data_IF_548168514203
#
_entry.id   IF_548168514203
#
_cell.length_a   1.000
_cell.length_b   1.000
_cell.length_c   1.000
_cell.angle_alpha   90.00
_cell.angle_beta   90.00
_cell.angle_gamma   90.00
#
_symmetry.space_group_name_H-M   'P 1'
#
loop_
_entity.id
_entity.type
_entity.pdbx_description
1 polymer ?
#
# COMPACT_ATOMS: atom_id res chain seq x y z
N UNK A 1 20.89 -17.44 -45.00
CA UNK A 1 19.62 -16.81 -45.44
C UNK A 1 18.40 -17.35 -45.03
N UNK A 2 17.81 -16.23 -43.60
CA UNK A 2 16.39 -16.70 -43.42
C UNK A 2 16.09 -15.47 -43.16
N UNK A 3 14.41 -15.13 -43.95
CA UNK A 3 14.07 -14.11 -43.67
C UNK A 3 12.76 -14.21 -42.73
N UNK A 4 13.35 -12.48 -41.85
CA UNK A 4 12.66 -12.36 -40.58
C UNK A 4 10.91 -11.62 -41.52
N UNK A 5 9.64 -12.13 -41.45
CA UNK A 5 8.98 -11.58 -41.41
C UNK A 5 8.43 -11.01 -40.51
N UNK A 6 8.33 -9.18 -40.56
CA UNK A 6 8.27 -8.96 -39.15
C UNK A 6 6.57 -8.62 -39.09
N UNK A 7 5.19 -9.23 -38.85
CA UNK A 7 3.77 -8.95 -38.98
C UNK A 7 3.23 -7.96 -38.09
N UNK A 8 2.94 -6.97 -38.87
CA UNK A 8 2.39 -5.74 -37.95
C UNK A 8 1.09 -6.22 -37.57
N UNK A 9 0.93 -6.34 -36.01
CA UNK A 9 0.05 -6.45 -35.35
C UNK A 9 -1.38 -4.72 -35.12
N UNK A 10 -2.12 -4.92 -35.64
CA UNK A 10 -3.15 -3.44 -35.58
C UNK A 10 -3.56 -3.71 -33.62
N UNK A 11 -4.15 -2.72 -33.32
CA UNK A 11 -4.28 -2.95 -31.90
C UNK A 11 -5.51 -2.84 -31.81
N UNK A 12 -5.64 -3.70 -31.03
CA UNK A 12 -7.12 -3.59 -30.68
C UNK A 12 -8.44 -3.17 -30.52
N UNK A 13 -9.36 -3.46 -30.95
CA UNK A 13 -10.36 -1.96 -30.65
C UNK A 13 -10.72 -1.96 -28.95
N UNK A 14 -10.51 -2.73 -28.00
CA UNK A 14 -10.13 -2.62 -26.58
C UNK A 14 -9.13 -1.36 -26.29
N UNK A 15 -7.84 -1.50 -26.89
CA UNK A 15 -7.27 -0.51 -26.54
C UNK A 15 -7.47 0.94 -26.84
N UNK A 16 -7.78 1.20 -28.15
CA UNK A 16 -8.24 2.39 -28.53
C UNK A 16 -9.67 3.22 -27.82
N UNK A 17 -10.72 2.55 -26.97
CA UNK A 17 -11.25 2.72 -26.17
C UNK A 17 -11.02 2.97 -24.86
N UNK A 18 -9.30 2.51 -24.21
CA UNK A 18 -9.13 2.86 -22.61
C UNK A 18 -8.52 4.07 -22.83
N UNK A 19 -8.15 4.76 -23.88
CA UNK A 19 -7.17 6.60 -24.08
C UNK A 19 -8.41 7.54 -24.51
N UNK A 20 -9.72 7.21 -24.13
CA UNK A 20 -10.89 8.78 -23.78
C UNK A 20 -11.49 8.24 -22.06
N UNK A 21 -10.72 7.59 -21.85
CA UNK A 21 -11.59 7.91 -20.11
C UNK A 21 -10.87 8.47 -19.50
N UNK A 22 -10.77 10.27 -19.74
CA UNK A 22 -10.08 10.95 -18.78
C UNK A 22 -10.31 10.83 -17.45
N UNK A 23 -9.53 10.95 -16.77
CA UNK A 23 -9.50 10.61 -15.03
C UNK A 23 -10.72 11.51 -14.16
N UNK A 24 -11.16 10.37 -13.34
CA UNK A 24 -12.29 11.44 -12.29
C UNK A 24 -11.85 12.46 -12.38
N UNK A 25 -12.63 14.07 -12.33
CA UNK A 25 -11.10 14.52 -12.08
C UNK A 25 -11.19 14.53 -10.27
N UNK A 26 -10.29 15.28 -9.90
CA UNK A 26 -10.01 15.22 -8.65
C UNK A 26 -10.87 16.05 -7.89
N UNK A 27 -11.22 15.44 -6.65
CA UNK A 27 -12.17 16.01 -6.18
C UNK A 27 -11.63 17.25 -4.95
N UNK A 28 -11.01 17.56 -6.04
CA UNK A 28 -10.62 19.23 -5.25
C UNK A 28 -11.35 20.31 -5.62
N UNK A 29 -11.90 21.28 -4.46
CA UNK A 29 -12.48 22.38 -4.32
C UNK A 29 -13.64 22.71 -5.80
N UNK A 30 -14.89 23.17 -4.74
CA UNK A 30 -15.83 23.27 -5.86
C UNK A 30 -15.57 24.75 -5.89
N UNK A 31 -14.72 25.29 -6.95
CA UNK A 31 -14.17 26.50 -7.13
C UNK A 31 -15.36 27.01 -7.71
N UNK A 32 -15.53 28.64 -7.58
CA UNK A 32 -16.64 29.67 -8.41
C UNK A 32 -16.05 28.82 -9.67
N UNK A 33 -14.84 28.51 -10.33
CA UNK A 33 -14.43 28.66 -12.13
C UNK A 33 -15.72 27.61 -12.52
N UNK A 34 -16.40 26.54 -11.65
CA UNK A 34 -17.13 25.54 -12.38
C UNK A 34 -18.43 26.37 -13.08
N UNK A 35 -19.06 27.17 -12.46
CA UNK A 35 -20.14 27.81 -13.20
C UNK A 35 -19.95 28.68 -14.37
N UNK A 36 -18.59 28.93 -14.74
CA UNK A 36 -18.28 29.27 -16.14
C UNK A 36 -17.29 28.76 -17.20
N UNK A 37 -17.65 28.15 -18.58
CA UNK A 37 -16.90 27.67 -19.42
C UNK A 37 -16.72 28.79 -20.63
N UNK A 38 -15.72 29.41 -20.65
CA UNK A 38 -15.44 30.74 -21.66
C UNK A 38 -15.96 30.24 -22.83
N UNK A 39 -16.73 30.73 -24.24
CA UNK A 39 -16.97 30.61 -25.35
C UNK A 39 -18.05 29.55 -25.63
N UNK A 40 -18.45 28.69 -24.42
CA UNK A 40 -19.47 27.63 -24.23
C UNK A 40 -20.58 28.04 -23.75
N UNK A 41 -20.62 28.68 -22.82
CA UNK A 41 -21.81 29.06 -21.60
C UNK A 41 -22.86 30.79 -21.91
N UNK A 42 -22.32 31.33 -23.29
CA UNK A 42 -22.74 32.40 -23.58
C UNK A 42 -23.81 32.75 -23.48
N UNK A 43 -25.01 31.52 -24.26
CA UNK A 43 -25.91 30.99 -24.54
C UNK A 43 -27.19 31.52 -23.11
N UNK A 44 -26.16 30.61 -22.41
CA UNK A 44 -27.43 30.40 -20.34
C UNK A 44 -27.79 31.90 -20.34
N UNK A 45 -25.96 32.56 -20.45
CA UNK A 45 -26.00 34.24 -19.44
C UNK A 45 -26.92 35.25 -20.18
N UNK A 46 -27.39 34.86 -21.81
CA UNK A 46 -27.93 35.99 -22.43
C UNK A 46 -29.24 36.45 -21.90
N UNK A 47 -30.56 36.02 -20.79
CA UNK A 47 -30.75 37.11 -20.41
C UNK A 47 -30.49 37.50 -19.08
N UNK A 48 -29.34 37.57 -18.69
CA UNK A 48 -28.91 38.47 -17.49
C UNK A 48 -28.02 39.50 -17.90
N UNK A 49 -27.40 39.33 -19.19
CA UNK A 49 -26.50 40.36 -19.67
C UNK A 49 -27.74 41.21 -20.34
N UNK A 50 -28.74 40.96 -21.34
CA UNK A 50 -29.59 41.91 -21.92
C UNK A 50 -30.46 42.44 -20.29
N UNK A 51 -30.67 42.11 -19.74
CA UNK A 51 -31.03 42.89 -18.22
C UNK A 51 -30.10 44.13 -17.74
N UNK A 52 -29.12 43.31 -17.73
CA UNK A 52 -27.83 44.66 -17.58
C UNK A 52 -27.95 45.94 -18.46
N UNK A 53 -27.86 45.28 -19.95
CA UNK A 53 -27.68 46.48 -21.09
C UNK A 53 -28.58 47.09 -20.56
N UNK A 54 -30.48 46.75 -20.56
CA UNK A 54 -31.61 47.94 -20.20
C UNK A 54 -31.20 48.45 -19.28
N UNK A 55 -31.07 47.97 -17.77
CA UNK A 55 -30.94 48.48 -16.89
C UNK A 55 -29.73 49.90 -16.69
N UNK A 56 -28.78 49.45 -17.39
CA UNK A 56 -27.51 50.70 -17.66
C UNK A 56 -27.79 51.71 -19.00
N UNK A 57 -29.23 50.76 -19.71
CA UNK A 57 -29.47 52.08 -20.83
C UNK A 57 -30.72 53.23 -19.99
N UNK A 58 -31.16 52.28 -19.28
CA UNK A 58 -32.39 52.60 -18.21
C UNK A 58 -32.18 53.74 -17.11
N UNK A 59 -30.29 53.73 -16.36
CA UNK A 59 -29.49 54.57 -15.48
C UNK A 59 -29.12 55.64 -16.10
N UNK A 60 -28.49 55.64 -17.41
CA UNK A 60 -27.84 56.78 -18.01
C UNK A 60 -29.29 57.72 -19.08
N UNK A 61 -30.59 57.57 -19.10
CA UNK A 61 -31.27 58.32 -18.86
C UNK A 61 -32.41 58.73 -18.01
N UNK A 62 -32.03 58.43 -16.87
CA UNK A 62 -31.76 58.98 -15.28
C UNK A 62 -30.70 60.33 -14.95
N UNK A 63 -31.30 61.56 -14.65
CA UNK A 63 -30.55 62.70 -14.00
C UNK A 63 -29.76 62.26 -12.69
N UNK A 64 -29.20 61.67 -12.81
CA UNK A 64 -28.09 61.09 -11.64
C UNK A 64 -27.13 62.03 -11.36
N UNK A 65 -27.28 62.37 -9.68
CA UNK A 65 -26.67 63.21 -9.21
C UNK A 65 -24.97 63.39 -8.96
N UNK A 66 -24.13 63.47 -9.00
CA UNK A 66 -22.66 62.85 -9.19
C UNK A 66 -22.42 62.13 -7.84
N UNK A 67 -22.93 62.48 -6.71
CA UNK A 67 -22.72 61.51 -5.83
C UNK A 67 -23.07 60.30 -5.84
N UNK A 68 -24.37 60.12 -6.72
CA UNK A 68 -24.83 59.16 -7.20
C UNK A 68 -24.84 58.42 -8.46
N UNK A 69 -23.44 59.44 -9.16
CA UNK A 69 -22.61 58.43 -10.32
C UNK A 69 -22.07 57.86 -9.98
N UNK A 70 -21.01 58.50 -8.98
CA UNK A 70 -20.20 58.12 -7.95
C UNK A 70 -20.27 56.67 -7.36
N UNK A 71 -21.64 56.74 -6.79
CA UNK A 71 -21.71 55.09 -6.00
C UNK A 71 -22.35 54.32 -7.50
N UNK A 72 -22.51 54.38 -8.44
CA UNK A 72 -22.27 53.59 -9.66
C UNK A 72 -21.26 53.20 -10.51
N UNK A 73 -20.93 54.08 -10.47
CA UNK A 73 -19.12 53.90 -10.45
C UNK A 73 -17.93 53.18 -9.67
N UNK A 74 -18.45 52.98 -8.09
CA UNK A 74 -17.63 52.35 -7.48
C UNK A 74 -18.58 51.08 -7.89
N UNK A 75 -19.53 50.49 -8.06
CA UNK A 75 -20.35 49.27 -8.06
C UNK A 75 -19.67 48.61 -9.31
N UNK A 76 -18.62 49.59 -10.25
CA UNK A 76 -18.33 48.82 -11.38
C UNK A 76 -16.91 48.31 -11.32
N UNK A 77 -16.36 48.58 -10.26
CA UNK A 77 -14.89 47.91 -9.59
C UNK A 77 -14.79 46.57 -9.30
N UNK A 78 -13.91 46.26 -9.99
CA UNK A 78 -14.26 44.45 -10.00
C UNK A 78 -13.60 44.03 -8.37
N UNK A 79 -12.82 44.79 -7.49
CA UNK A 79 -12.90 44.25 -6.34
C UNK A 79 -13.98 44.02 -4.89
N UNK A 80 -15.27 44.22 -5.32
CA UNK A 80 -16.37 44.44 -4.65
C UNK A 80 -16.20 43.00 -3.81
N UNK A 81 -16.01 42.53 -2.52
CA UNK A 81 -16.18 41.47 -1.99
C UNK A 81 -17.94 42.03 -1.30
N UNK A 82 -18.72 40.58 -1.64
CA UNK A 82 -20.06 40.38 -0.31
C UNK A 82 -20.03 41.18 0.57
N UNK A 83 -19.13 41.16 1.91
CA UNK A 83 -18.82 41.74 2.90
C UNK A 83 -19.15 43.42 2.38
N UNK A 84 -18.02 44.03 1.43
CA UNK A 84 -17.58 45.46 1.09
C UNK A 84 -19.00 45.49 0.81
N UNK A 85 -20.17 45.43 0.39
CA UNK A 85 -21.53 45.84 -0.08
C UNK A 85 -22.19 46.52 1.10
N UNK A 86 -22.31 45.25 1.77
CA UNK A 86 -23.17 45.92 3.29
C UNK A 86 -22.33 46.96 4.41
N UNK A 87 -20.97 46.62 4.42
CA UNK A 87 -20.28 47.83 4.91
C UNK A 87 -20.52 48.89 4.39
N UNK A 88 -20.63 48.83 3.16
CA UNK A 88 -20.65 50.36 2.03
C UNK A 88 -22.32 51.03 1.95
N UNK A 89 -23.38 50.15 1.92
CA UNK A 89 -24.47 50.59 2.55
C UNK A 89 -24.57 50.77 4.25
N UNK A 90 -23.88 50.53 5.21
CA UNK A 90 -23.81 51.23 6.53
C UNK A 90 -22.88 52.91 6.39
N UNK A 91 -22.30 52.88 5.52
CA UNK A 91 -21.63 54.13 5.14
C UNK A 91 -22.47 55.07 4.77
N UNK A 92 -22.96 54.51 3.44
CA UNK A 92 -24.58 55.03 3.78
C UNK A 92 -25.38 55.63 3.82
N UNK A 93 -25.81 55.43 5.32
CA UNK A 93 -26.77 55.65 6.42
C UNK A 93 -25.74 56.37 6.90
N UNK A 94 -24.88 56.31 7.41
CA UNK A 94 -24.17 57.14 8.32
C UNK A 94 -23.78 58.31 7.82
N UNK A 95 -23.58 58.65 6.47
CA UNK A 95 -23.53 59.83 6.15
C UNK A 95 -24.48 60.80 6.06
N UNK A 96 -25.58 59.89 5.68
CA UNK A 96 -26.74 60.43 5.18
C UNK A 96 -27.93 60.93 7.09
N UNK A 97 -27.48 60.15 7.86
CA UNK A 97 -27.58 61.01 9.60
C UNK A 97 -26.96 61.96 9.40
N UNK A 98 -25.92 61.47 8.80
CA UNK A 98 -24.79 63.02 9.53
C UNK A 98 -25.46 64.39 9.05
N UNK A 99 -25.50 64.52 7.53
CA UNK A 99 -26.31 65.62 6.72
C UNK A 99 -27.41 65.73 6.83
N UNK A 100 -28.06 65.18 8.11
CA UNK A 100 -29.80 65.68 8.13
C UNK A 100 -29.71 66.16 9.55
N UNK A 101 -28.93 66.14 10.46
CA UNK A 101 -28.86 67.20 11.62
C UNK A 101 -30.15 66.60 12.51
N UNK A 102 -30.46 65.17 12.27
CA UNK A 102 -32.21 64.67 12.97
C UNK A 102 -31.53 64.34 14.23
N UNK A 103 -31.63 64.40 15.36
CA UNK A 103 -31.38 63.98 16.67
C UNK A 103 -32.97 63.47 17.28
N UNK A 104 -32.87 61.82 17.28
CA UNK A 104 -34.04 60.76 17.92
C UNK A 104 -34.87 60.16 17.11
N UNK A 105 -34.61 59.84 15.77
CA UNK A 105 -34.85 58.80 15.04
C UNK A 105 -34.49 57.82 14.76
N UNK A 106 -33.95 57.26 15.61
CA UNK A 106 -33.01 55.97 15.34
C UNK A 106 -33.43 54.74 14.98
N UNK A 107 -34.96 54.12 16.04
CA UNK A 107 -35.26 53.05 15.94
C UNK A 107 -35.29 52.21 14.70
N UNK A 108 -36.29 53.35 13.82
CA UNK A 108 -37.39 52.35 12.75
C UNK A 108 -36.18 52.46 11.69
N UNK A 109 -35.60 53.45 10.99
CA UNK A 109 -33.95 53.13 10.21
C UNK A 109 -33.45 51.61 10.45
N UNK A 110 -33.11 51.87 11.63
CA UNK A 110 -32.57 49.95 11.79
C UNK A 110 -32.99 48.67 11.16
N UNK A 111 -34.37 48.47 11.29
CA UNK A 111 -35.09 47.70 10.74
C UNK A 111 -35.05 47.46 8.82
N UNK A 112 -35.34 49.15 8.55
CA UNK A 112 -35.70 48.77 6.87
C UNK A 112 -33.61 48.58 6.91
N UNK A 113 -32.83 49.49 6.88
CA UNK A 113 -31.38 48.67 7.13
C UNK A 113 -31.04 47.51 6.97
N UNK A 114 -31.23 46.67 8.06
CA UNK A 114 -30.97 45.45 8.17
C UNK A 114 -32.16 44.30 7.32
N UNK A 115 -33.07 44.97 6.82
CA UNK A 115 -33.90 43.86 5.86
C UNK A 115 -33.26 44.23 4.43
N UNK A 116 -32.75 45.36 4.52
CA UNK A 116 -31.85 45.60 2.85
C UNK A 116 -30.75 45.43 2.84
N UNK A 117 -29.93 44.79 3.93
CA UNK A 117 -28.26 44.91 3.80
C UNK A 117 -28.83 42.76 3.72
N UNK A 118 -29.36 42.49 4.33
CA UNK A 118 -29.56 40.89 4.46
C UNK A 118 -29.91 40.86 2.88
N UNK A 119 -31.11 41.43 1.92
CA UNK A 119 -31.10 41.07 1.11
C UNK A 119 -30.02 41.33 0.52
N UNK A 120 -29.04 42.53 0.19
CA UNK A 120 -28.28 42.67 -0.43
C UNK A 120 -26.91 41.91 -0.84
N UNK A 121 -26.85 41.10 0.67
CA UNK A 121 -25.74 40.01 1.09
C UNK A 121 -26.23 38.80 -0.01
N UNK A 122 -27.40 38.11 -0.05
CA UNK A 122 -28.17 37.21 -0.58
C UNK A 122 -27.88 37.47 -2.24
N UNK A 123 -28.53 39.07 -2.80
CA UNK A 123 -28.23 39.15 -3.90
C UNK A 123 -27.04 39.31 -4.39
N UNK A 124 -26.03 39.64 -3.58
CA UNK A 124 -24.73 39.38 -3.55
C UNK A 124 -24.52 38.50 -4.13
N UNK A 125 -24.74 36.94 -3.89
CA UNK A 125 -24.03 36.19 -4.08
C UNK A 125 -24.31 35.63 -5.16
N UNK A 126 -25.50 36.10 -5.82
CA UNK A 126 -26.16 35.33 -7.24
C UNK A 126 -25.08 36.39 -7.96
N UNK A 127 -24.96 37.63 -7.58
CA UNK A 127 -24.40 38.55 -8.53
C UNK A 127 -22.81 37.74 -8.89
N UNK A 128 -22.41 37.39 -7.59
CA UNK A 128 -20.76 37.16 -8.17
C UNK A 128 -20.73 35.60 -8.46
N UNK A 129 -21.57 35.09 -8.36
CA UNK A 129 -21.64 33.70 -9.72
C UNK A 129 -21.45 34.15 -11.34
N UNK A 130 -22.44 35.33 -11.25
CA UNK A 130 -22.22 36.04 -12.74
C UNK A 130 -21.25 36.43 -13.00
N UNK A 131 -20.84 37.20 -12.12
CA UNK A 131 -19.31 38.29 -12.04
C UNK A 131 -17.88 38.13 -13.07
N UNK A 132 -17.59 36.65 -13.00
CA UNK A 132 -16.49 36.01 -14.06
C UNK A 132 -17.00 35.86 -15.23
N UNK A 133 -18.13 36.14 -15.80
CA UNK A 133 -18.73 36.08 -16.70
C UNK A 133 -18.38 37.51 -17.41
N UNK A 134 -18.97 38.43 -17.04
CA UNK A 134 -18.92 39.88 -17.59
C UNK A 134 -18.72 40.90 -16.66
N UNK A 135 -18.20 42.05 -16.79
CA UNK A 135 -17.83 43.06 -15.77
C UNK A 135 -19.35 44.07 -15.84
N UNK A 136 -19.97 43.71 -16.53
CA UNK A 136 -21.75 44.68 -16.56
C UNK A 136 -22.52 44.40 -15.63
N UNK A 137 -22.37 42.66 -15.08
CA UNK A 137 -23.56 42.47 -14.19
C UNK A 137 -23.07 43.61 -12.54
N UNK A 138 -22.06 44.11 -12.75
CA UNK A 138 -21.77 44.97 -11.57
C UNK A 138 -22.93 45.79 -11.52
N UNK A 139 -23.48 46.43 -12.90
CA UNK A 139 -24.42 47.25 -12.69
C UNK A 139 -25.89 47.28 -11.48
N UNK A 140 -26.18 45.98 -11.44
CA UNK A 140 -27.20 45.54 -10.29
C UNK A 140 -26.53 45.87 -9.02
N UNK A 141 -25.62 45.72 -8.50
CA UNK A 141 -24.73 46.36 -7.20
C UNK A 141 -25.16 47.42 -7.21
N UNK A 142 -24.92 48.90 -8.23
CA UNK A 142 -24.93 50.15 -8.73
C UNK A 142 -26.50 50.93 -8.33
N UNK A 143 -27.46 49.92 -8.97
CA UNK A 143 -28.60 49.76 -9.01
C UNK A 143 -29.02 49.79 -7.28
N UNK A 144 -28.81 48.66 -6.39
CA UNK A 144 -29.08 48.24 -5.30
C UNK A 144 -28.58 49.66 -4.36
N UNK A 145 -27.26 50.37 -4.52
CA UNK A 145 -26.57 51.11 -3.73
C UNK A 145 -27.45 52.68 -3.88
N UNK A 146 -27.93 53.10 -5.07
CA UNK A 146 -29.01 53.80 -5.52
C UNK A 146 -30.19 54.04 -4.85
N UNK A 147 -30.84 52.87 -5.13
CA UNK A 147 -32.17 52.40 -4.30
C UNK A 147 -32.39 52.72 -2.98
N UNK A 148 -31.15 51.87 -1.96
CA UNK A 148 -30.91 52.29 -0.91
C UNK A 148 -31.21 53.56 -0.56
N UNK A 149 -29.81 54.53 -1.12
CA UNK A 149 -30.19 55.93 -1.05
C UNK A 149 -31.07 56.94 -1.13
N UNK A 150 -31.85 56.61 -2.34
CA UNK A 150 -33.08 56.92 -2.64
C UNK A 150 -34.48 56.83 -1.38
N UNK A 151 -34.01 55.60 -0.88
CA UNK A 151 -35.44 55.29 0.44
C UNK A 151 -34.76 55.96 1.69
N UNK A 152 -34.06 55.82 2.01
CA UNK A 152 -32.83 56.55 3.48
C UNK A 152 -32.98 57.69 3.17
N UNK A 153 -33.39 58.32 2.18
CA UNK A 153 -33.72 60.03 1.84
C UNK A 153 -34.72 60.36 1.90
N UNK A 154 -35.87 59.82 2.22
CA UNK A 154 -37.81 59.83 2.00
C UNK A 154 -38.18 58.60 3.10
N UNK A 155 -38.43 58.84 4.02
CA UNK A 155 -38.44 57.91 5.27
C UNK A 155 -40.30 57.88 4.46
N UNK A 156 -41.11 58.35 4.02
CA UNK A 156 -42.72 57.86 3.48
C UNK A 156 -42.56 56.86 2.91
N UNK A 157 -41.42 56.18 2.27
CA UNK A 157 -41.51 54.85 1.41
C UNK A 157 -40.56 53.83 1.71
N UNK A 158 -40.29 53.94 3.19
CA UNK A 158 -39.06 53.10 3.63
C UNK A 158 -39.98 51.63 4.01
N UNK A 159 -41.56 52.20 4.17
CA UNK A 159 -42.21 51.04 4.37
C UNK A 159 -42.99 50.14 3.54
N UNK A 160 -42.91 50.68 2.21
CA UNK A 160 -43.41 50.05 0.94
C UNK A 160 -41.94 49.15 0.36
N UNK A 161 -40.91 49.55 0.61
CA UNK A 161 -40.21 49.12 0.28
C UNK A 161 -39.37 47.91 0.85
N UNK A 162 -39.60 47.98 2.20
CA UNK A 162 -39.41 47.47 2.99
C UNK A 162 -39.97 46.05 3.04
N UNK A 163 -41.34 46.29 2.54
CA UNK A 163 -42.07 44.97 2.21
C UNK A 163 -41.47 44.07 1.32
N UNK A 164 -41.74 44.91 -0.10
CA UNK A 164 -41.08 44.38 -1.35
C UNK A 164 -39.91 43.61 -0.87
N UNK A 165 -38.60 44.02 -0.37
CA UNK A 165 -37.26 43.75 -0.42
C UNK A 165 -37.49 42.05 0.64
N UNK A 166 -38.64 42.55 1.56
CA UNK A 166 -38.40 41.26 2.70
C UNK A 166 -39.05 40.22 1.68
N UNK A 167 -40.13 40.24 0.88
CA UNK A 167 -40.90 39.46 -0.08
C UNK A 167 -39.74 39.03 -1.10
N UNK A 168 -39.11 39.72 -1.85
CA UNK A 168 -37.90 38.80 -2.70
C UNK A 168 -37.02 38.62 -1.85
N UNK A 169 -36.27 38.68 -0.65
CA UNK A 169 -35.29 38.35 0.39
C UNK A 169 -35.73 36.57 0.54
N UNK A 170 -37.26 36.86 0.85
CA UNK A 170 -37.69 35.31 1.77
C UNK A 170 -37.80 34.39 0.48
N UNK A 171 -37.87 34.75 -0.90
CA UNK A 171 -37.69 33.92 -2.28
C UNK A 171 -36.18 33.71 -2.90
N UNK A 172 -35.51 34.64 -2.60
CA UNK A 172 -34.16 34.04 -2.59
C UNK A 172 -33.38 33.05 -2.67
N UNK A 173 -32.87 32.18 -3.02
CA UNK A 173 -31.99 30.92 -2.60
C UNK A 173 -30.90 31.38 -1.75
N UNK A 174 -30.52 30.84 -0.55
CA UNK A 174 -29.59 31.06 0.60
C UNK A 174 -28.07 30.80 -0.23
N UNK A 175 -26.85 31.61 0.14
CA UNK A 175 -26.25 30.98 -0.40
C UNK A 175 -25.35 30.12 -0.26
N UNK A 176 -25.68 29.10 0.77
CA UNK A 176 -25.26 27.49 0.74
C UNK A 176 -25.93 26.74 -0.63
N UNK A 177 -27.21 26.54 -1.26
CA UNK A 177 -27.88 26.64 -2.17
C UNK A 177 -26.74 26.39 -3.49
N UNK A 178 -26.09 27.58 -3.73
CA UNK A 178 -24.99 27.45 -4.54
C UNK A 178 -23.91 26.30 -4.85
N UNK A 179 -23.76 26.46 -3.52
CA UNK A 179 -22.07 25.43 -2.95
C UNK A 179 -22.93 23.65 -3.47
N UNK A 180 -23.66 23.85 -3.46
CA UNK A 180 -23.85 22.38 -3.18
C UNK A 180 -24.35 21.88 -4.47
N UNK A 181 -24.65 22.93 -5.64
CA UNK A 181 -25.31 22.08 -6.85
C UNK A 181 -24.47 22.19 -7.87
N UNK A 182 -24.64 21.05 -8.54
CA UNK A 182 -23.87 21.04 -9.57
C UNK A 182 -24.30 21.98 -10.86
N UNK A 183 -23.44 22.88 -11.58
CA UNK A 183 -23.58 23.49 -12.49
C UNK A 183 -24.47 23.13 -13.77
N UNK A 184 -25.21 22.32 -13.98
CA UNK A 184 -25.94 22.26 -15.01
C UNK A 184 -26.15 23.17 -16.12
N UNK A 185 -26.44 23.13 -17.93
CA UNK A 185 -26.74 24.16 -18.41
C UNK A 185 -28.19 24.35 -18.02
N UNK A 186 -28.73 23.61 -17.65
CA UNK A 186 -30.14 24.12 -17.24
C UNK A 186 -30.13 25.21 -15.89
N UNK A 187 -29.38 24.48 -14.95
CA UNK A 187 -29.21 25.45 -13.59
C UNK A 187 -28.86 26.28 -13.93
N UNK A 188 -27.62 27.18 -14.79
CA UNK A 188 -26.77 28.27 -15.53
C UNK A 188 -27.85 28.92 -15.98
N UNK A 189 -28.41 28.20 -16.61
CA UNK A 189 -29.67 29.48 -17.13
C UNK A 189 -30.60 29.77 -16.47
N UNK A 190 -31.11 29.32 -15.30
CA UNK A 190 -32.19 29.43 -14.61
C UNK A 190 -31.33 30.00 -13.69
N UNK A 191 -30.15 30.25 -13.01
CA UNK A 191 -29.73 31.23 -12.41
C UNK A 191 -29.57 32.46 -13.02
N UNK A 192 -29.46 32.33 -14.25
CA UNK A 192 -29.09 33.81 -15.15
C UNK A 192 -30.66 34.44 -15.54
N UNK A 193 -31.56 33.76 -15.38
CA UNK A 193 -33.37 34.34 -15.52
C UNK A 193 -33.37 34.98 -14.14
N UNK A 194 -33.51 33.57 -13.25
CA UNK A 194 -33.53 34.49 -11.51
C UNK A 194 -32.50 35.69 -11.37
N UNK A 195 -31.46 36.46 -11.95
CA UNK A 195 -30.59 36.92 -11.67
C UNK A 195 -31.02 38.34 -12.68
N UNK A 196 -31.56 38.29 -13.98
CA UNK A 196 -32.55 39.35 -14.70
C UNK A 196 -33.81 39.64 -14.00
N UNK A 197 -34.33 38.92 -13.42
CA UNK A 197 -35.89 39.13 -13.01
C UNK A 197 -35.35 39.79 -11.78
N UNK A 198 -34.51 39.83 -11.03
CA UNK A 198 -34.07 40.41 -9.48
C UNK A 198 -33.56 41.74 -10.48
N UNK A 199 -32.97 42.65 -11.21
CA UNK A 199 -32.28 43.18 -11.65
C UNK A 199 -33.75 44.08 -12.25
N UNK A 200 -34.05 43.75 -12.75
CA UNK A 200 -35.77 44.09 -13.49
C UNK A 200 -36.80 44.63 -12.68
N UNK A 201 -36.73 44.08 -11.23
CA UNK A 201 -37.60 44.51 -9.73
C UNK A 201 -36.91 45.37 -9.55
N UNK A 202 -35.58 45.73 -9.18
CA UNK A 202 -35.10 46.75 -8.40
C UNK A 202 -34.82 48.03 -9.59
N UNK A 203 -34.61 47.99 -10.47
CA UNK A 203 -34.88 48.66 -11.96
C UNK A 203 -36.21 49.71 -11.72
N UNK A 204 -37.08 48.71 -11.47
CA UNK A 204 -38.53 49.52 -11.70
C UNK A 204 -38.69 50.02 -10.54
N UNK A 205 -38.37 49.22 -9.11
CA UNK A 205 -38.32 50.24 -7.80
C UNK A 205 -37.21 51.48 -7.86
N UNK A 206 -35.76 51.63 -8.47
CA UNK A 206 -35.48 52.57 -8.33
C UNK A 206 -35.92 53.57 -9.38
N UNK A 207 -36.25 53.44 -10.30
CA UNK A 207 -37.48 54.41 -10.93
C UNK A 207 -38.70 55.10 -10.17
N UNK A 208 -39.29 54.01 -9.62
CA UNK A 208 -40.76 54.53 -8.61
C UNK A 208 -39.92 55.39 -7.35
N UNK A 209 -39.26 55.03 -6.41
CA UNK A 209 -38.74 55.69 -5.22
C UNK A 209 -37.96 57.03 -6.02
N UNK A 210 -37.45 56.59 -6.97
CA UNK A 210 -36.58 58.36 -7.19
C UNK A 210 -37.77 59.21 -7.79
N UNK A 211 -39.05 58.97 -8.46
CA UNK A 211 -39.69 59.93 -9.01
C UNK A 211 -40.51 60.48 -8.20
N UNK A 212 -40.37 61.88 -7.80
CA UNK A 212 -40.78 63.05 -6.71
C UNK A 212 -41.97 63.55 -7.51
N UNK A 213 -42.09 64.22 -8.94
CA UNK A 213 -43.03 64.20 -9.68
C UNK A 213 -44.25 63.29 -10.16
N UNK A 214 -43.40 62.64 -10.99
CA UNK A 214 -43.94 61.01 -11.12
C UNK A 214 -44.62 60.67 -10.63
N UNK A 215 -44.45 60.24 -8.94
CA UNK A 215 -44.76 59.31 -7.99
C UNK A 215 -46.33 60.02 -7.75
N UNK A 216 -46.72 61.35 -8.06
CA UNK A 216 -48.63 61.10 -7.88
C UNK A 216 -49.22 61.07 -9.45
N UNK A 217 -48.88 60.77 -10.39
CA UNK A 217 -48.88 60.67 -11.42
C UNK A 217 -48.93 59.25 -11.17
N UNK A 218 -47.93 58.33 -11.00
CA UNK A 218 -47.99 56.62 -10.73
C UNK A 218 -48.16 56.36 -9.56
N UNK A 219 -48.79 57.25 -8.19
CA UNK A 219 -49.81 56.87 -7.21
C UNK A 219 -51.12 57.05 -8.01
N UNK A 220 -51.74 57.09 -8.89
CA UNK A 220 -53.04 57.31 -9.43
C UNK A 220 -52.96 56.80 -10.48
N UNK A 221 -51.74 55.39 -11.23
CA UNK A 221 -51.36 54.53 -11.83
C UNK A 221 -51.17 53.53 -10.96
N UNK A 222 -50.90 53.37 -9.73
CA UNK A 222 -50.39 52.45 -8.56
C UNK A 222 -51.49 51.92 -7.80
N UNK A 223 -52.34 52.07 -7.94
CA UNK A 223 -53.85 50.88 -7.65
C UNK A 223 -52.56 49.41 -8.33
N UNK A 224 -52.14 49.70 -9.18
CA UNK A 224 -51.09 48.40 -10.03
C UNK A 224 -50.08 48.19 -8.80
N UNK A 225 -49.91 47.68 -7.89
CA UNK A 225 -49.20 47.56 -6.92
C UNK A 225 -49.07 45.76 -7.33
N UNK A 226 -49.90 45.11 -8.63
CA UNK A 226 -49.93 44.20 -8.85
C UNK A 226 -48.58 44.36 -9.85
N UNK A 227 -47.74 45.01 -10.39
CA UNK A 227 -46.96 44.64 -11.15
C UNK A 227 -45.67 44.19 -11.03
N UNK A 228 -45.16 45.02 -9.24
CA UNK A 228 -44.48 43.91 -8.70
C UNK A 228 -44.63 42.75 -8.00
N UNK A 229 -46.15 42.65 -7.90
CA UNK A 229 -46.60 41.14 -7.96
C UNK A 229 -46.25 40.17 -8.92
N UNK A 230 -46.31 40.76 -10.60
CA UNK A 230 -45.96 40.07 -11.49
C UNK A 230 -44.92 39.64 -11.14
N UNK A 231 -43.59 40.68 -11.25
CA UNK A 231 -42.42 40.01 -11.21
C UNK A 231 -41.81 39.54 -10.50
N UNK A 232 -42.34 39.22 -8.96
CA UNK A 232 -42.13 38.26 -7.86
C UNK A 232 -43.00 37.17 -8.23
N UNK A 233 -43.77 36.79 -8.86
CA UNK A 233 -44.46 35.60 -9.49
C UNK A 233 -43.69 34.88 -10.55
N UNK A 234 -42.99 35.94 -11.54
CA UNK A 234 -41.91 35.19 -12.35
C UNK A 234 -40.99 34.68 -12.18
N UNK A 235 -40.53 35.56 -10.48
CA UNK A 235 -39.17 35.27 -9.95
C UNK A 235 -39.40 34.23 -9.01
N UNK A 236 -40.68 33.63 -8.68
CA UNK A 236 -40.69 32.45 -7.84
C UNK A 236 -40.82 31.28 -8.85
N UNK A 237 -41.20 31.83 -9.76
CA UNK A 237 -41.58 30.45 -10.90
C UNK A 237 -40.48 29.92 -11.37
N UNK A 238 -39.35 30.94 -11.66
CA UNK A 238 -37.84 30.00 -12.23
C UNK A 238 -37.15 29.63 -10.93
N UNK A 239 -37.59 30.21 -9.62
CA UNK A 239 -36.72 29.52 -8.58
C UNK A 239 -37.99 28.13 -8.20
N UNK A 240 -38.53 27.75 -8.46
CA UNK A 240 -39.34 26.26 -8.18
C UNK A 240 -39.19 25.87 -9.62
N UNK A 241 -38.58 26.35 -10.93
CA UNK A 241 -37.98 25.33 -11.86
C UNK A 241 -36.71 25.07 -11.66
N UNK A 242 -35.80 26.11 -10.90
CA UNK A 242 -34.40 25.76 -10.46
C UNK A 242 -34.32 24.57 -9.51
N UNK A 243 -35.74 24.76 -8.16
CA UNK A 243 -35.55 23.51 -7.52
C UNK A 243 -35.94 21.99 -8.13
N UNK A 244 -36.84 21.63 -9.01
CA UNK A 244 -37.18 20.80 -9.62
C UNK A 244 -36.20 19.77 -10.35
N UNK A 245 -35.27 20.95 -11.01
CA UNK A 245 -33.91 20.66 -11.81
C UNK A 245 -33.18 20.17 -10.99
N UNK A 246 -32.61 20.84 -9.69
CA UNK A 246 -31.72 20.24 -8.45
C UNK A 246 -31.96 19.07 -8.12
N UNK A 247 -33.57 18.72 -8.45
CA UNK A 247 -34.01 17.03 -7.57
C UNK A 247 -33.51 16.41 -8.68
N UNK A 248 -34.05 16.37 -10.16
CA UNK A 248 -33.52 15.75 -10.87
C UNK A 248 -32.30 15.93 -11.33
N UNK A 249 -30.90 16.50 -11.25
CA UNK A 249 -29.92 16.09 -11.27
C UNK A 249 -29.32 15.93 -10.44
N UNK A 250 -29.81 15.62 -8.94
CA UNK A 250 -29.32 14.67 -7.81
C UNK A 250 -29.59 13.45 -8.45
N UNK A 251 -30.72 13.06 -8.66
CA UNK A 251 -31.01 11.49 -9.10
C UNK A 251 -30.43 11.10 -10.43
N UNK A 252 -30.35 11.72 -11.03
CA UNK A 252 -29.57 11.59 -12.80
C UNK A 252 -28.15 11.54 -11.69
N UNK A 253 -27.46 11.79 -11.07
CA UNK A 253 -25.49 11.82 -10.68
C UNK A 253 -25.67 10.80 -9.92
N UNK A 254 -27.07 10.18 -8.74
CA UNK A 254 -26.83 9.06 -7.71
C UNK A 254 -27.06 7.92 -8.74
N UNK A 255 -27.99 7.95 -9.81
CA UNK A 255 -27.88 6.72 -10.58
C UNK A 255 -26.29 6.83 -11.54
N UNK A 256 -26.11 7.58 -11.78
CA UNK A 256 -24.23 7.47 -12.23
C UNK A 256 -22.93 7.03 -11.70
N UNK A 257 -23.33 7.97 -10.47
CA UNK A 257 -22.44 7.07 -9.49
C UNK A 257 -22.37 5.43 -9.09
N UNK A 258 -24.02 5.41 -9.39
CA UNK A 258 -24.35 3.75 -9.13
C UNK A 258 -23.79 2.83 -9.48
N UNK A 259 -23.56 3.27 -11.11
CA UNK A 259 -23.61 2.07 -12.46
C UNK A 259 -21.99 1.96 -12.41
N UNK A 260 -21.20 3.22 -12.73
CA UNK A 260 -19.75 3.14 -12.11
C UNK A 260 -19.23 2.17 -10.87
N UNK A 261 -19.69 2.42 -9.56
CA UNK A 261 -19.97 1.80 -8.60
C UNK A 261 -20.21 0.21 -8.62
N UNK A 262 -20.78 -0.35 -9.68
CA UNK A 262 -21.22 -1.39 -10.39
C UNK A 262 -20.25 -2.22 -10.96
N UNK A 263 -19.93 -1.39 -11.88
CA UNK A 263 -19.04 -1.78 -12.86
C UNK A 263 -17.67 -1.53 -12.89
N UNK A 264 -16.99 -1.13 -11.28
CA UNK A 264 -15.81 -1.37 -10.89
C UNK A 264 -16.08 -2.66 -10.13
N UNK A 265 -16.93 -2.94 -9.10
CA UNK A 265 -17.15 -4.01 -8.60
C UNK A 265 -17.07 -5.40 -9.15
N UNK A 266 -17.99 -4.87 -10.35
CA UNK A 266 -17.37 -6.63 -11.42
C UNK A 266 -15.67 -6.58 -12.19
N UNK A 267 -14.84 -5.27 -12.27
CA UNK A 267 -13.87 -5.86 -12.36
C UNK A 267 -13.01 -6.15 -11.54
N UNK A 268 -13.03 -5.96 -10.32
CA UNK A 268 -12.63 -6.21 -8.94
C UNK A 268 -12.91 -7.93 -8.39
N UNK A 269 -13.95 -8.19 -8.92
CA UNK A 269 -14.18 -9.44 -9.06
C UNK A 269 -13.70 -10.58 -9.83
N UNK A 270 -13.42 -10.34 -11.21
CA UNK A 270 -12.75 -10.70 -12.03
C UNK A 270 -11.40 -11.01 -11.49
N UNK A 271 -10.61 -9.60 -11.13
CA UNK A 271 -9.27 -9.52 -10.87
C UNK A 271 -8.81 -10.39 -9.64
N UNK A 272 -9.85 -10.84 -8.62
CA UNK A 272 -9.86 -11.07 -7.23
C UNK A 272 -9.76 -12.84 -7.84
N UNK A 273 -10.10 -13.59 -8.75
CA UNK A 273 -10.56 -14.61 -9.51
C UNK A 273 -9.03 -15.47 -10.13
N UNK A 274 -8.58 -14.22 -11.20
CA UNK A 274 -7.59 -14.50 -11.59
C UNK A 274 -6.30 -14.28 -10.99
N UNK A 275 -6.18 -13.30 -9.09
CA UNK A 275 -5.38 -13.84 -8.58
C UNK A 275 -5.06 -15.15 -7.78
N UNK A 276 -6.51 -15.68 -7.49
CA UNK A 276 -6.82 -17.18 -6.62
C UNK A 276 -5.86 -18.36 -7.62
N UNK A 277 -6.35 -17.99 -8.74
CA UNK A 277 -6.06 -19.05 -10.09
C UNK A 277 -4.45 -19.33 -10.34
N UNK A 278 -3.60 -17.58 -10.26
CA UNK A 278 -2.64 -18.07 -9.96
C UNK A 278 -1.92 -18.09 -9.09
N UNK A 279 -2.38 -17.96 -7.89
CA UNK A 279 -1.43 -18.43 -6.72
C UNK A 279 -1.73 -20.08 -6.30
N UNK A 280 -2.62 -20.49 -7.28
CA UNK A 280 -2.95 -21.96 -7.33
C UNK A 280 -1.77 -22.51 -7.82
N UNK A 281 -1.47 -22.11 -8.81
CA UNK A 281 -0.62 -22.07 -9.71
C UNK A 281 0.97 -22.58 -9.78
N UNK A 282 1.28 -21.00 -8.96
CA UNK A 282 2.79 -20.89 -7.89
C UNK A 282 2.77 -21.75 -6.73
N UNK A 283 1.58 -22.40 -5.92
CA UNK A 283 2.22 -23.47 -4.85
C UNK A 283 2.42 -24.71 -5.67
N UNK A 284 1.46 -24.72 -6.94
CA UNK A 284 1.62 -26.47 -7.16
C UNK A 284 2.98 -26.23 -7.89
N UNK A 285 3.62 -25.21 -8.48
CA UNK A 285 5.09 -25.02 -9.20
C UNK A 285 6.23 -25.31 -7.66
N UNK A 286 6.10 -24.65 -6.78
CA UNK A 286 6.60 -24.67 -5.47
C UNK A 286 6.98 -26.24 -4.97
N UNK A 287 5.71 -26.74 -4.91
CA UNK A 287 5.54 -28.28 -4.62
C UNK A 287 6.21 -29.03 -5.56
N UNK A 288 6.77 -28.73 -6.40
CA UNK A 288 7.60 -30.12 -7.83
C UNK A 288 8.65 -29.43 -7.38
N UNK A 289 9.06 -28.02 -7.40
CA UNK A 289 10.73 -27.62 -6.86
C UNK A 289 11.22 -28.52 -5.82
N UNK A 290 10.56 -28.08 -4.74
CA UNK A 290 10.46 -28.94 -3.35
C UNK A 290 10.91 -30.23 -3.24
N UNK A 291 10.21 -31.29 -4.26
CA UNK A 291 10.23 -32.55 -4.16
C UNK A 291 11.54 -32.98 -5.07
N UNK A 292 11.65 -32.13 -6.18
CA UNK A 292 13.01 -32.45 -6.83
C UNK A 292 14.41 -31.96 -6.21
N UNK A 293 14.27 -30.99 -5.53
CA UNK A 293 15.23 -30.38 -4.71
C UNK A 293 16.20 -32.04 -3.21
N UNK A 294 14.77 -32.26 -3.05
CA UNK A 294 14.93 -33.57 -2.19
C UNK A 294 15.60 -34.54 -2.38
N UNK A 295 15.01 -34.47 -3.41
CA UNK A 295 15.78 -35.80 -4.54
C UNK A 295 17.18 -35.54 -5.20
N UNK A 296 17.57 -34.13 -5.79
CA UNK A 296 18.96 -33.69 -5.83
C UNK A 296 19.85 -34.04 -4.66
N UNK A 297 19.18 -33.52 -3.07
CA UNK A 297 20.13 -33.45 -1.93
C UNK A 297 20.18 -35.25 -1.80
N UNK A 298 19.40 -35.83 -1.85
CA UNK A 298 19.49 -37.82 -1.11
C UNK A 298 20.44 -37.96 -2.40
N UNK A 299 20.68 -37.51 -3.65
CA UNK A 299 21.12 -38.01 -5.15
C UNK A 299 22.83 -37.70 -4.74
N UNK A 300 23.42 -36.34 -4.52
CA UNK A 300 24.73 -35.59 -3.77
C UNK A 300 25.20 -36.68 -2.20
N UNK A 301 24.18 -36.81 -1.84
CA UNK A 301 24.79 -37.53 -0.54
C UNK A 301 25.06 -38.97 -0.71
N UNK A 302 24.56 -39.55 -1.82
CA UNK A 302 24.95 -40.79 -2.06
C UNK A 302 26.25 -41.21 -2.85
N UNK A 303 26.36 -40.16 -4.10
CA UNK A 303 27.48 -39.67 -4.74
C UNK A 303 28.62 -39.45 -3.83
N UNK A 304 28.43 -38.49 -2.76
CA UNK A 304 29.28 -38.09 -2.04
C UNK A 304 29.52 -39.35 -0.97
N UNK A 305 28.89 -40.09 -0.13
CA UNK A 305 29.19 -41.10 0.47
C UNK A 305 30.15 -42.39 -0.66
N UNK A 306 29.73 -42.84 -2.09
CA UNK A 306 30.41 -43.30 -2.43
C UNK A 306 31.58 -42.88 -3.00
N UNK A 307 32.39 -41.86 -3.02
CA UNK A 307 33.38 -41.18 -3.40
C UNK A 307 34.32 -41.10 -2.21
N UNK A 308 33.70 -40.46 -0.89
CA UNK A 308 34.38 -41.04 0.35
C UNK A 308 34.80 -42.78 0.71
N UNK A 309 34.44 -43.71 0.29
CA UNK A 309 33.85 -45.36 0.52
C UNK A 309 35.20 -45.35 -0.37
N UNK A 310 35.42 -44.88 -1.65
CA UNK A 310 36.49 -45.09 -2.60
C UNK A 310 37.72 -44.53 -1.87
N UNK A 311 38.06 -42.97 -1.68
CA UNK A 311 39.23 -42.64 -1.27
C UNK A 311 39.51 -42.65 -0.24
N UNK A 312 38.78 -43.88 0.75
CA UNK A 312 39.61 -44.75 1.96
C UNK A 312 39.87 -45.70 1.37
N UNK A 313 39.10 -46.47 0.31
CA UNK A 313 39.91 -47.66 0.13
C UNK A 313 41.01 -47.54 -0.67
N UNK A 314 41.43 -46.56 -1.40
CA UNK A 314 42.71 -45.87 -2.23
C UNK A 314 43.97 -46.01 -1.21
N UNK A 315 43.11 -45.15 -0.11
CA UNK A 315 43.92 -44.81 1.14
C UNK A 315 44.64 -46.43 1.35
N UNK A 316 43.86 -46.60 1.78
CA UNK A 316 44.00 -48.99 2.61
C UNK A 316 45.17 -49.19 1.12
N UNK A 317 44.89 -49.75 0.43
CA UNK A 317 45.17 -49.69 -0.85
C UNK A 317 47.32 -49.34 -0.31
N UNK A 318 47.30 -48.10 -0.32
CA UNK A 318 48.38 -47.41 0.19
C UNK A 318 49.37 -47.90 1.33
N UNK A 319 48.52 -48.18 2.58
CA UNK A 319 48.83 -48.55 3.69
C UNK A 319 48.97 -49.78 3.71
N UNK A 320 48.37 -50.54 3.59
CA UNK A 320 48.20 -52.62 3.88
C UNK A 320 49.01 -52.90 2.83
N UNK A 321 49.07 -52.62 1.58
CA UNK A 321 49.66 -53.23 0.33
C UNK A 321 48.82 -54.67 0.17
N UNK A 322 49.46 -55.48 0.39
CA UNK A 322 48.91 -57.31 0.48
C UNK A 322 48.74 -57.49 1.77
N UNK A 323 48.93 -57.00 2.88
CA UNK A 323 48.39 -57.10 3.82
C UNK A 323 46.45 -57.56 4.40
N UNK A 324 46.49 -58.96 5.03
CA UNK A 324 44.81 -59.12 4.59
C UNK A 324 44.24 -58.36 6.05
N UNK A 325 42.59 -58.50 5.21
CA UNK A 325 42.10 -57.42 5.83
C UNK A 325 41.72 -57.43 7.64
N UNK A 326 41.00 -56.46 8.33
CA UNK A 326 40.51 -57.04 9.38
C UNK A 326 39.79 -57.93 9.90
N UNK A 327 38.43 -58.28 8.63
CA UNK A 327 37.75 -59.36 9.53
C UNK A 327 38.44 -60.54 9.00
N UNK A 328 39.20 -60.28 7.44
CA UNK A 328 39.72 -61.78 7.58
C UNK A 328 41.01 -62.06 8.55
N UNK A 329 41.54 -61.09 9.03
CA UNK A 329 42.26 -61.86 10.23
C UNK A 329 41.61 -61.80 11.49
N UNK A 330 40.64 -61.85 11.67
CA UNK A 330 39.07 -62.24 12.87
C UNK A 330 38.93 -63.60 12.69
N UNK A 331 38.49 -63.78 11.16
CA UNK A 331 38.23 -64.86 10.74
C UNK A 331 39.46 -65.93 10.91
N UNK A 332 40.68 -65.64 10.70
CA UNK A 332 41.84 -66.62 10.57
C UNK A 332 42.13 -66.64 11.79
N UNK A 333 41.98 -65.81 13.24
CA UNK A 333 41.77 -66.62 14.40
C UNK A 333 40.60 -67.25 15.14
N UNK A 334 39.43 -66.75 14.92
CA UNK A 334 38.18 -67.77 14.83
C UNK A 334 38.40 -69.17 13.96
N UNK A 335 38.78 -69.01 13.09
CA UNK A 335 39.09 -70.75 12.71
C UNK A 335 40.25 -71.55 13.05
N UNK A 336 41.11 -70.98 13.89
CA UNK A 336 42.18 -71.96 14.60
C UNK A 336 41.31 -72.86 15.92
N UNK A 337 40.32 -72.23 16.12
CA UNK A 337 39.61 -73.15 17.42
C UNK A 337 40.43 -73.07 18.39
N UNK A 338 39.74 -72.58 19.59
CA UNK A 338 40.65 -72.06 20.74
C UNK A 338 40.29 -73.71 21.85
N UNK A 339 41.81 -74.60 21.88
CA UNK A 339 41.76 -75.84 22.45
C UNK A 339 41.64 -75.54 24.09
N UNK A 340 41.26 -75.20 25.13
CA UNK A 340 41.18 -74.59 26.31
C UNK A 340 40.00 -75.77 26.88
N UNK A 341 40.72 -75.98 28.34
CA UNK A 341 39.79 -77.09 29.60
C UNK A 341 38.66 -75.99 29.50
N UNK A 342 37.61 -76.10 30.18
CA UNK A 342 36.61 -75.82 30.84
C UNK A 342 36.66 -74.84 31.66
N UNK A 343 37.64 -75.24 32.59
CA UNK A 343 38.07 -74.24 33.79
C UNK A 343 39.00 -72.99 33.17
N UNK A 344 39.26 -72.60 31.99
CA UNK A 344 40.24 -71.91 31.27
C UNK A 344 39.54 -71.08 30.46
N UNK A 345 38.60 -71.01 29.91
CA UNK A 345 37.32 -70.45 29.27
C UNK A 345 37.24 -68.85 30.44
N UNK A 346 36.66 -67.95 29.76
CA UNK A 346 37.08 -66.64 30.49
C UNK A 346 35.51 -66.04 31.44
N UNK A 347 34.89 -67.03 30.69
CA UNK A 347 33.39 -67.49 31.45
C UNK A 347 33.51 -68.18 32.80
N UNK A 348 34.44 -68.63 32.63
CA UNK A 348 34.72 -69.48 33.85
C UNK A 348 35.96 -69.28 34.98
N UNK A 349 36.59 -69.10 34.17
CA UNK A 349 38.30 -68.42 35.33
C UNK A 349 38.15 -67.12 36.13
N UNK A 350 36.90 -66.64 36.39
CA UNK A 350 36.60 -65.64 36.94
C UNK A 350 36.94 -63.89 36.70
N UNK A 351 37.52 -64.15 35.35
CA UNK A 351 38.04 -62.66 34.74
C UNK A 351 37.01 -62.22 33.91
N UNK A 352 35.66 -62.37 34.02
CA UNK A 352 33.73 -61.57 33.85
C UNK A 352 34.55 -60.31 35.01
N UNK A 353 34.63 -60.77 36.21
CA UNK A 353 34.32 -60.26 37.08
C UNK A 353 35.12 -58.65 37.21
N UNK A 354 36.23 -58.92 37.10
CA UNK A 354 37.27 -58.05 36.82
C UNK A 354 37.18 -56.80 35.40
N UNK A 355 36.36 -57.71 34.57
CA UNK A 355 36.09 -56.76 33.33
C UNK A 355 34.80 -56.15 33.40
N UNK A 356 34.04 -56.71 34.32
CA UNK A 356 33.10 -55.89 34.83
C UNK A 356 33.30 -54.66 35.55
N UNK A 357 33.97 -55.14 36.96
CA UNK A 357 34.32 -53.99 37.66
C UNK A 357 35.59 -52.90 36.81
N UNK A 358 36.28 -53.05 35.96
CA UNK A 358 36.84 -51.97 34.97
C UNK A 358 35.57 -51.20 34.28
N UNK A 359 34.78 -52.15 33.45
CA UNK A 359 34.15 -50.89 32.59
C UNK A 359 33.04 -50.08 33.45
N UNK A 360 32.33 -50.37 34.71
CA UNK A 360 31.75 -49.78 35.35
C UNK A 360 32.63 -48.47 36.30
N UNK A 361 34.02 -48.50 36.55
CA UNK A 361 35.54 -47.45 36.62
C UNK A 361 35.42 -46.26 35.38
N UNK A 362 34.30 -45.32 35.13
CA UNK A 362 34.76 -44.63 33.86
C UNK A 362 36.53 -43.72 34.07
N UNK A 363 36.94 -44.17 35.22
CA UNK A 363 38.51 -43.31 35.47
C UNK A 363 39.84 -43.87 34.52
N UNK A 364 39.09 -45.49 34.14
CA UNK A 364 40.24 -46.31 33.74
C UNK A 364 40.29 -46.72 32.51
N UNK A 365 41.18 -46.11 31.25
CA UNK A 365 40.70 -45.87 30.14
C UNK A 365 41.32 -46.94 29.54
N UNK A 366 42.60 -47.89 29.83
CA UNK A 366 43.52 -48.76 30.26
C UNK A 366 43.04 -50.12 30.66
N UNK A 367 42.60 -51.70 29.96
CA UNK A 367 42.51 -52.90 30.32
C UNK A 367 43.71 -53.66 29.75
N UNK A 368 44.70 -53.99 30.99
CA UNK A 368 45.54 -54.95 30.20
C UNK A 368 44.82 -56.29 31.03
N UNK A 369 44.85 -57.53 30.43
CA UNK A 369 44.34 -58.67 30.28
C UNK A 369 45.85 -59.39 29.83
N UNK A 370 46.79 -60.54 31.47
CA UNK A 370 47.23 -60.87 30.90
C UNK A 370 46.84 -62.37 31.70
N UNK A 371 47.47 -63.71 31.41
CA UNK A 371 47.50 -65.07 31.95
C UNK A 371 48.60 -65.97 31.74
N UNK A 372 48.80 -66.96 32.30
CA UNK A 372 50.12 -68.01 32.12
C UNK A 372 49.37 -68.91 31.14
N UNK A 373 50.15 -68.91 29.68
CA UNK A 373 49.00 -69.88 29.12
C UNK A 373 50.27 -71.11 28.56
N UNK A 374 50.06 -72.60 28.89
CA UNK A 374 51.10 -73.28 28.84
C UNK A 374 51.07 -73.52 27.99
N UNK A 375 51.40 -75.29 27.39
CA UNK A 375 50.93 -75.29 25.82
C UNK A 375 49.57 -75.38 25.18
N UNK A 376 49.01 -74.76 25.90
CA UNK A 376 47.33 -74.71 25.59
C UNK A 376 47.32 -73.03 24.78
N UNK A 377 46.08 -72.71 24.20
CA UNK A 377 45.89 -71.53 23.70
C UNK A 377 45.75 -70.32 24.62
N UNK A 378 45.55 -69.34 24.13
CA UNK A 378 45.12 -68.31 25.29
C UNK A 378 43.33 -67.50 25.69
N UNK A 379 43.67 -67.88 26.59
CA UNK A 379 41.88 -67.86 26.86
C UNK A 379 41.57 -66.21 26.66
N UNK A 380 42.84 -65.36 26.53
CA UNK A 380 42.92 -63.95 26.16
C UNK A 380 42.13 -63.44 24.86
N UNK A 381 42.99 -64.28 23.48
CA UNK A 381 42.56 -64.11 22.84
C UNK A 381 40.83 -64.73 22.67
N UNK A 382 40.62 -65.51 23.04
CA UNK A 382 39.27 -66.59 22.89
C UNK A 382 38.15 -64.54 23.13
N UNK A 383 38.12 -64.42 24.62
CA UNK A 383 37.71 -62.91 25.27
C UNK A 383 38.35 -62.24 24.62
N UNK A 384 38.97 -61.76 23.39
CA UNK A 384 38.82 -60.30 22.66
C UNK A 384 38.42 -60.69 21.48
N UNK A 385 38.47 -61.84 21.03
CA UNK A 385 37.33 -62.47 19.42
C UNK A 385 36.07 -61.71 20.20
N UNK A 386 35.47 -62.48 21.50
CA UNK A 386 33.62 -62.13 21.85
C UNK A 386 33.92 -60.54 22.37
N UNK A 387 34.66 -59.71 22.89
CA UNK A 387 34.45 -58.42 22.87
C UNK A 387 34.63 -58.00 21.53
N UNK A 388 34.89 -58.15 20.73
CA UNK A 388 35.11 -57.54 19.02
C UNK A 388 33.93 -57.80 18.71
N UNK A 389 33.14 -59.17 18.78
CA UNK A 389 32.05 -59.27 17.81
C UNK A 389 30.87 -58.76 18.85
N UNK A 390 30.99 -58.60 20.42
CA UNK A 390 30.26 -58.30 20.50
C UNK A 390 29.98 -56.66 20.87
N UNK A 391 30.67 -55.81 20.26
CA UNK A 391 30.72 -54.77 20.08
C UNK A 391 30.90 -53.74 18.76
N UNK A 392 30.96 -55.10 17.55
CA UNK A 392 30.36 -54.89 16.49
C UNK A 392 29.18 -54.20 15.67
N UNK A 393 27.89 -55.17 16.51
CA UNK A 393 26.55 -54.32 15.84
C UNK A 393 26.27 -52.82 16.38
N UNK A 394 27.03 -52.08 17.55
CA UNK A 394 26.57 -51.29 18.22
C UNK A 394 27.04 -49.85 17.53
N UNK A 395 28.09 -49.93 16.19
CA UNK A 395 27.91 -48.83 15.61
C UNK A 395 29.30 -48.45 16.23
N UNK A 396 30.05 -48.76 17.39
CA UNK A 396 30.94 -48.07 18.28
C UNK A 396 32.20 -48.42 17.20
N UNK A 397 33.62 -47.60 16.64
CA UNK A 397 34.42 -47.74 15.98
C UNK A 397 35.13 -49.00 17.17
N UNK A 398 35.84 -49.81 16.67
CA UNK A 398 36.82 -50.91 17.17
C UNK A 398 37.74 -51.56 16.38
N UNK A 399 38.88 -50.83 16.47
CA UNK A 399 40.08 -51.38 16.03
C UNK A 399 40.80 -52.42 16.69
N UNK A 400 41.52 -53.35 16.23
CA UNK A 400 42.45 -54.78 16.48
C UNK A 400 43.22 -54.94 16.05
N UNK A 401 44.23 -55.46 16.83
CA UNK A 401 44.88 -56.39 15.93
C UNK A 401 45.87 -57.55 16.59
N UNK A 402 45.82 -58.50 16.46
CA UNK A 402 46.65 -60.21 16.95
C UNK A 402 48.01 -60.38 16.42
N UNK A 403 48.65 -60.44 17.42
CA UNK A 403 49.83 -60.41 17.48
C UNK A 403 50.54 -61.84 17.48
N UNK A 404 49.98 -62.84 17.47
CA UNK A 404 50.34 -63.58 18.12
C UNK A 404 50.52 -65.09 17.06
N UNK A 405 50.73 -64.36 15.87
CA UNK A 405 50.85 -64.78 14.46
C UNK A 405 51.66 -65.93 14.37
N UNK A 406 51.99 -66.94 14.01
CA UNK A 406 53.20 -67.67 13.75
C UNK A 406 54.44 -67.17 12.87
N UNK A 407 55.37 -67.72 13.00
CA UNK A 407 56.84 -67.18 12.73
C UNK A 407 56.85 -65.84 11.81
N UNK A 408 56.16 -66.19 10.12
CA UNK A 408 57.03 -65.24 9.12
C UNK A 408 55.85 -63.83 9.14
N UNK A 409 55.06 -63.67 9.66
CA UNK A 409 54.36 -62.84 9.15
C UNK A 409 54.12 -62.02 10.61
N UNK A 410 54.84 -61.42 11.42
CA UNK A 410 54.65 -60.90 13.04
C UNK A 410 54.46 -59.39 12.27
N UNK A 411 53.21 -58.21 13.12
CA UNK A 411 53.14 -56.97 12.15
C UNK A 411 54.17 -56.12 13.25
N UNK A 412 55.22 -55.11 12.17
CA UNK A 412 56.05 -54.67 12.76
C UNK A 412 54.91 -53.48 13.47
N UNK A 413 55.60 -52.60 14.18
CA UNK A 413 55.15 -51.36 14.86
C UNK A 413 54.39 -50.76 14.18
N UNK A 414 54.59 -50.58 12.83
CA UNK A 414 54.67 -49.59 11.63
C UNK A 414 53.32 -50.41 11.05
N UNK A 415 53.12 -51.31 10.78
CA UNK A 415 52.39 -52.75 10.19
C UNK A 415 51.38 -52.38 11.03
N UNK A 416 51.49 -52.36 12.58
CA UNK A 416 50.29 -52.25 13.33
C UNK A 416 49.07 -51.08 13.38
N UNK A 417 49.77 -50.12 13.06
CA UNK A 417 49.88 -48.69 12.98
C UNK A 417 48.88 -48.51 12.03
N UNK A 418 49.49 -49.41 10.80
CA UNK A 418 48.90 -49.38 9.18
C UNK A 418 47.47 -49.66 9.11
N UNK A 419 47.48 -51.02 10.25
CA UNK A 419 46.70 -51.65 10.25
C UNK A 419 44.75 -51.24 10.73
N UNK A 420 45.40 -51.05 12.38
CA UNK A 420 44.90 -49.87 12.64
C UNK A 420 43.93 -48.78 11.99
N UNK A 421 44.97 -48.23 11.45
CA UNK A 421 44.24 -46.77 10.44
C UNK A 421 43.77 -47.25 9.22
N UNK A 422 43.88 -48.40 9.15
CA UNK A 422 42.97 -49.00 7.76
C UNK A 422 41.62 -49.04 8.24
N UNK A 423 41.59 -49.89 9.35
CA UNK A 423 40.37 -50.36 9.66
C UNK A 423 39.32 -49.12 10.08
N UNK A 424 40.34 -47.92 10.71
CA UNK A 424 39.65 -46.59 11.03
C UNK A 424 39.24 -45.84 9.85
N UNK A 425 39.88 -45.99 8.48
CA UNK A 425 39.12 -45.06 7.80
C UNK A 425 37.81 -46.30 6.84
N UNK A 426 38.04 -48.06 7.24
CA UNK A 426 36.72 -48.38 6.75
C UNK A 426 35.48 -48.10 7.03
N UNK A 427 36.20 -47.93 8.99
CA UNK A 427 34.59 -47.57 9.48
C UNK A 427 34.41 -46.38 9.38
N UNK A 428 35.13 -45.67 8.92
CA UNK A 428 34.60 -43.88 8.98
C UNK A 428 35.13 -43.14 7.34
N UNK A 429 34.74 -43.72 7.11
CA UNK A 429 35.38 -43.24 5.40
C UNK A 429 35.37 -41.59 4.99
N UNK A 430 34.51 -40.98 5.67
CA UNK A 430 34.28 -39.65 6.15
C UNK A 430 35.78 -38.62 6.31
N UNK A 431 36.43 -39.47 7.18
CA UNK A 431 37.15 -38.83 7.61
C UNK A 431 38.89 -38.61 6.70
N UNK A 432 38.42 -39.57 5.75
CA UNK A 432 39.40 -39.64 4.68
C UNK A 432 39.58 -38.45 3.73
N UNK A 433 38.12 -37.60 3.80
CA UNK A 433 37.53 -36.26 2.82
C UNK A 433 37.94 -34.86 3.84
N UNK A 434 37.19 -35.54 5.28
CA UNK A 434 37.61 -34.59 5.95
C UNK A 434 38.70 -33.04 6.49
N UNK A 435 39.62 -34.45 5.97
CA UNK A 435 41.06 -33.99 6.52
C UNK A 435 42.32 -34.15 4.87
N UNK A 436 41.85 -33.79 4.00
CA UNK A 436 42.62 -34.21 2.80
C UNK A 436 44.64 -33.70 3.48
N UNK A 437 45.01 -32.89 4.28
CA UNK A 437 45.93 -32.61 4.34
C UNK A 437 46.71 -33.78 4.82
N UNK A 438 46.09 -35.09 5.62
CA UNK A 438 46.47 -36.14 6.45
C UNK A 438 46.35 -37.07 5.23
N UNK A 439 45.26 -37.40 4.73
CA UNK A 439 44.71 -38.26 4.14
C UNK A 439 44.68 -38.08 2.30
N UNK A 440 45.82 -37.07 2.02
CA UNK A 440 46.25 -37.44 0.57
C UNK A 440 47.51 -38.43 0.67
N UNK A 441 47.09 -39.73 -0.32
CA UNK A 441 47.80 -40.50 -0.94
C UNK A 441 49.62 -40.61 -0.94
N UNK A 442 50.03 -39.49 -1.61
CA UNK A 442 51.38 -39.04 -1.78
C UNK A 442 51.49 -38.58 -0.36
N UNK A 443 51.29 -38.02 0.67
CA UNK A 443 51.46 -37.56 1.31
C UNK A 443 51.53 -38.52 2.46
N UNK A 444 50.47 -39.43 2.90
CA UNK A 444 50.17 -40.56 3.73
C UNK A 444 51.35 -41.75 3.51
N UNK A 445 51.63 -42.16 2.17
CA UNK A 445 52.61 -42.69 1.83
C UNK A 445 54.10 -41.90 2.59
N UNK A 446 54.20 -40.70 2.36
CA UNK A 446 55.40 -40.38 2.98
C UNK A 446 55.45 -40.53 4.71
N UNK A 447 54.02 -39.87 4.88
CA UNK A 447 54.51 -39.40 6.15
C UNK A 447 54.67 -40.72 7.46
N UNK A 448 54.14 -42.13 6.30
CA UNK A 448 53.96 -43.29 6.97
C UNK A 448 55.50 -44.12 6.74
N UNK A 449 56.42 -43.51 6.77
CA UNK A 449 57.84 -43.86 6.33
C UNK A 449 58.36 -43.56 7.85
N UNK A 450 58.48 -43.25 9.10
CA UNK A 450 59.13 -43.33 10.41
C UNK A 450 57.15 -43.53 11.34
N UNK A 451 57.76 -44.42 12.12
CA UNK A 451 56.64 -44.51 13.18
C UNK A 451 55.67 -43.18 13.87
N UNK A 452 57.13 -42.05 14.41
CA UNK A 452 56.30 -40.77 14.98
C UNK A 452 55.22 -40.16 14.11
N UNK A 453 55.37 -40.43 13.09
CA UNK A 453 54.44 -39.45 11.84
C UNK A 453 53.73 -40.24 11.48
N UNK A 454 53.55 -41.81 11.54
CA UNK A 454 52.45 -42.44 10.89
C UNK A 454 51.54 -42.50 12.75
N UNK A 455 51.78 -42.67 13.54
CA UNK A 455 51.11 -42.36 14.75
C UNK A 455 50.28 -41.20 15.05
N UNK A 456 51.09 -40.11 14.77
CA UNK A 456 50.22 -38.80 14.62
C UNK A 456 49.69 -38.57 14.15
N UNK A 457 49.48 -39.02 12.89
CA UNK A 457 48.56 -39.62 11.86
C UNK A 457 47.12 -39.97 12.46
N UNK A 458 47.10 -41.26 12.85
CA UNK A 458 46.62 -42.15 13.54
C UNK A 458 46.21 -41.36 14.27
N UNK A 459 46.54 -40.69 15.51
CA UNK A 459 46.30 -39.89 16.90
C UNK A 459 45.30 -38.83 16.40
N UNK A 460 45.44 -37.77 15.46
CA UNK A 460 44.69 -36.92 15.04
C UNK A 460 43.36 -37.48 14.56
N UNK A 461 43.68 -38.54 13.42
CA UNK A 461 42.34 -38.88 12.59
C UNK A 461 41.17 -39.35 14.04
N UNK A 462 41.76 -40.81 14.87
CA UNK A 462 41.34 -41.49 15.93
C UNK A 462 40.77 -40.23 16.62
N UNK A 463 41.03 -38.94 17.37
CA UNK A 463 40.62 -37.80 18.18
C UNK A 463 39.51 -37.50 17.14
N UNK A 464 39.44 -37.24 16.27
CA UNK A 464 38.05 -36.70 15.36
C UNK A 464 37.46 -37.68 15.19
N UNK A 465 37.59 -39.00 15.08
CA UNK A 465 36.17 -40.44 14.91
C UNK A 465 35.48 -39.99 16.54
N UNK A 466 36.37 -39.60 17.08
CA UNK A 466 35.56 -39.69 19.08
C UNK A 466 34.98 -38.38 19.23
N UNK A 467 35.56 -38.03 18.86
CA UNK A 467 34.38 -35.76 19.17
C UNK A 467 33.57 -36.05 18.30
N UNK A 468 32.63 -36.61 17.44
CA UNK A 468 31.98 -36.20 16.61
C UNK A 468 30.55 -36.83 17.01
N UNK A 469 30.68 -37.42 17.90
CA UNK A 469 29.80 -37.55 19.23
C UNK A 469 29.10 -36.92 20.17
N UNK A 470 29.66 -35.75 20.54
CA UNK A 470 29.40 -35.13 21.73
C UNK A 470 28.42 -33.64 21.66
N UNK A 471 28.41 -33.47 20.18
CA UNK A 471 27.29 -32.56 19.69
C UNK A 471 25.50 -33.77 19.28
#
# INVERSE_FOLDING_TARGET
MAQLTLRETKPSVTEMLSSQLDDPPPKSQLSHQNWYLSGIDFCFYAPAQEACTASKERLSKLNLQDDEKQLAELASNRDIKPGKIVEKLLEIQAEMEKKSNRKSGVKTASKFVNNFSAFADKASSIIMVLLPQSPEYTVTLGVLFLLFKAVVTKKDREDALTKLIDTISQRLPITEFYKTIFPSNAIKASVARIYAHMVKILDEALVYFRGWRLSRLVDAFLNNVSKFDDLIEDLDNEYKTMHELKDATHIVQTASIMDVVSETGRAMAKLQENFESQTSAINLSMSIINSKLHNLTAQTNLILRFNMTKHARSLQEVLLGDAPDASEELDAVVSRGFKLSQKDHWENNGALADITYWSQNQRNLLLWIGGASGNQDSWVTETSVDIIRALEPRMVPVLFAFCDQPDDHRPTVMGLVRRLLGQLLDQRPELAYSRPDLCDTWRLKRRSSTFPKLFSVFEELAAQSFASKAD
#
